data_IF_905417657806
#
_entry.id   IF_905417657806
#
_cell.length_a   1.000
_cell.length_b   1.000
_cell.length_c   1.000
_cell.angle_alpha   90.00
_cell.angle_beta   90.00
_cell.angle_gamma   90.00
#
_symmetry.space_group_name_H-M   'P 1'
#
loop_
_entity.id
_entity.type
_entity.pdbx_description
1 polymer ?
#
# COMPACT_ATOMS: atom_id res chain seq x y z
N UNK A 1 8.95 -11.41 -17.10
CA UNK A 1 8.90 -10.51 -15.70
C UNK A 1 9.05 -11.88 -15.09
N UNK A 2 9.82 -12.13 -14.07
CA UNK A 2 9.97 -13.59 -13.66
C UNK A 2 9.08 -12.78 -12.13
N UNK A 3 8.19 -13.52 -11.84
CA UNK A 3 7.68 -12.80 -9.96
C UNK A 3 8.32 -14.39 -9.43
N UNK A 4 9.40 -13.32 -8.85
CA UNK A 4 10.15 -14.47 -7.60
C UNK A 4 8.89 -14.09 -6.53
N UNK A 5 8.79 -15.52 -5.97
CA UNK A 5 7.22 -15.43 -4.93
C UNK A 5 8.28 -14.37 -3.96
N UNK A 6 7.17 -13.45 -3.28
CA UNK A 6 7.73 -12.76 -2.16
C UNK A 6 7.73 -14.08 -1.09
N UNK A 7 8.31 -14.29 -0.48
CA UNK A 7 8.50 -15.41 0.90
C UNK A 7 7.77 -14.64 1.66
N UNK A 8 6.15 -14.92 1.85
CA UNK A 8 5.53 -14.17 2.89
C UNK A 8 5.53 -14.79 4.48
N UNK A 9 6.93 -15.58 4.84
CA UNK A 9 6.97 -16.49 5.84
C UNK A 9 7.55 -15.12 7.10
N UNK A 10 8.22 -14.64 6.50
CA UNK A 10 8.84 -13.55 7.37
C UNK A 10 7.62 -12.47 7.34
N UNK A 11 6.67 -12.41 6.99
CA UNK A 11 5.16 -11.43 7.37
C UNK A 11 4.20 -12.09 8.19
N UNK A 12 4.23 -13.20 8.01
CA UNK A 12 3.35 -14.39 8.95
C UNK A 12 3.65 -13.95 10.41
N UNK A 13 5.12 -13.49 10.63
CA UNK A 13 5.68 -13.92 12.08
C UNK A 13 5.50 -11.80 12.74
N UNK A 14 5.14 -11.41 11.50
CA UNK A 14 4.81 -9.69 12.12
C UNK A 14 3.40 -9.02 11.88
N UNK A 15 2.44 -10.09 11.79
CA UNK A 15 1.23 -9.90 11.54
C UNK A 15 0.13 -11.16 12.64
N UNK A 16 0.95 -10.09 14.06
CA UNK A 16 -0.53 -11.01 14.53
C UNK A 16 -1.66 -10.57 14.35
N UNK A 17 -3.13 -11.53 15.16
CA UNK A 17 -4.27 -11.34 15.00
C UNK A 17 -4.65 -9.59 15.72
N UNK A 18 -4.07 -9.41 16.86
CA UNK A 18 -4.12 -8.18 16.98
C UNK A 18 -3.40 -7.07 16.67
N UNK A 19 -2.45 -7.05 15.94
CA UNK A 19 -1.67 -5.92 15.01
C UNK A 19 -2.79 -6.11 13.37
N UNK A 20 -3.80 -6.89 13.22
CA UNK A 20 -4.19 -6.95 11.65
C UNK A 20 -5.55 -6.84 12.39
N UNK A 21 -5.83 -6.43 13.34
CA UNK A 21 -7.49 -5.86 13.92
C UNK A 21 -7.31 -4.67 14.47
N UNK A 22 -5.64 -4.26 14.57
CA UNK A 22 -5.59 -2.69 14.62
C UNK A 22 -5.85 -1.60 13.27
N UNK A 23 -5.32 -2.46 12.58
CA UNK A 23 -4.85 -1.87 11.44
C UNK A 23 -6.07 -1.86 10.64
N UNK A 24 -6.97 -3.10 10.50
CA UNK A 24 -8.27 -3.23 9.83
C UNK A 24 -9.50 -1.53 11.04
N UNK A 25 -8.98 -1.57 12.19
CA UNK A 25 -9.82 -0.57 12.90
C UNK A 25 -9.42 0.69 11.85
N UNK A 26 -8.17 1.02 12.06
CA UNK A 26 -7.64 2.61 11.53
C UNK A 26 -8.28 2.72 10.16
N UNK A 27 -8.08 1.49 8.89
CA UNK A 27 -9.13 1.69 8.04
C UNK A 27 -10.21 1.82 8.02
N UNK A 28 -11.31 0.74 8.73
CA UNK A 28 -12.65 1.43 8.95
C UNK A 28 -13.07 2.76 8.75
N UNK A 29 -12.00 3.13 10.05
CA UNK A 29 -12.45 4.95 10.69
C UNK A 29 -11.99 5.89 9.29
N UNK A 30 -11.02 5.87 8.79
CA UNK A 30 -10.41 5.96 8.10
C UNK A 30 -11.62 6.20 5.93
N UNK A 31 -11.99 4.67 6.08
CA UNK A 31 -13.27 4.68 5.18
C UNK A 31 -15.03 5.78 5.88
N UNK A 32 -14.82 6.20 6.88
CA UNK A 32 -15.82 6.75 7.52
C UNK A 32 -15.73 8.36 7.37
N UNK A 33 -14.72 8.94 6.84
CA UNK A 33 -14.29 10.04 6.85
C UNK A 33 -13.39 10.99 8.02
N UNK A 34 -13.42 9.73 8.69
CA UNK A 34 -12.71 10.65 10.52
C UNK A 34 -11.46 10.92 10.24
N UNK A 35 -10.76 10.91 9.21
CA UNK A 35 -9.72 11.39 8.81
C UNK A 35 -9.81 13.23 8.59
N UNK A 36 -10.79 13.65 8.52
CA UNK A 36 -11.17 14.79 8.16
C UNK A 36 -11.05 15.65 9.51
N UNK A 37 -11.63 14.51 10.73
CA UNK A 37 -11.28 15.76 11.85
C UNK A 37 -10.24 15.08 12.96
N UNK A 38 -9.49 13.85 12.58
CA UNK A 38 -8.39 13.83 13.53
C UNK A 38 -7.71 13.15 12.65
N UNK A 39 -6.09 13.27 12.67
CA UNK A 39 -5.08 12.54 12.18
C UNK A 39 -4.89 11.28 12.48
N UNK A 40 -5.21 9.89 11.45
CA UNK A 40 -5.35 8.81 11.75
C UNK A 40 -3.74 8.51 11.18
N UNK A 41 -3.29 7.33 12.13
CA UNK A 41 -2.37 6.98 11.64
C UNK A 41 -1.53 6.34 10.08
N UNK A 42 -0.64 6.51 9.51
CA UNK A 42 -0.39 6.38 8.07
C UNK A 42 1.03 6.60 8.22
N UNK A 43 1.81 5.77 7.08
CA UNK A 43 2.83 6.11 6.49
C UNK A 43 3.23 6.64 4.96
N UNK A 44 3.94 7.48 5.12
CA UNK A 44 4.52 8.33 4.24
C UNK A 44 5.40 7.63 3.25
N UNK A 45 5.93 7.40 2.08
CA UNK A 45 7.00 7.40 1.79
C UNK A 45 7.28 8.63 0.94
N UNK A 46 9.05 9.23 1.64
CA UNK A 46 9.35 10.47 0.94
C UNK A 46 11.01 10.21 0.45
N UNK A 47 11.21 11.13 -0.55
CA UNK A 47 12.52 11.56 -0.80
C UNK A 47 12.61 12.25 -2.33
N UNK A 48 14.33 12.07 -2.35
CA UNK A 48 14.34 12.81 -4.09
C UNK A 48 13.78 11.97 -4.99
N UNK A 49 13.96 13.05 -6.53
CA UNK A 49 13.64 12.16 -7.43
C UNK A 49 14.43 11.02 -7.84
N UNK A 50 14.21 10.20 -8.03
CA UNK A 50 15.08 8.61 -8.50
C UNK A 50 15.31 7.77 -7.53
N UNK A 51 15.33 8.51 -6.10
CA UNK A 51 15.28 7.88 -4.92
C UNK A 51 15.08 6.57 -4.91
N UNK A 52 14.34 5.49 -5.41
CA UNK A 52 13.76 4.56 -5.63
C UNK A 52 12.53 4.36 -4.98
N UNK A 53 11.80 5.12 -4.60
CA UNK A 53 10.55 4.97 -3.63
C UNK A 53 9.94 4.07 -4.68
N UNK A 54 9.43 4.47 -5.70
CA UNK A 54 8.28 3.48 -6.79
C UNK A 54 9.16 2.01 -7.09
N UNK A 55 10.56 1.93 -6.61
CA UNK A 55 10.47 0.54 -7.05
C UNK A 55 10.59 -0.23 -5.64
N UNK A 56 10.46 0.29 -4.60
CA UNK A 56 10.49 -0.11 -2.97
C UNK A 56 8.93 -0.58 -3.36
N UNK A 57 8.24 0.55 -3.57
CA UNK A 57 6.66 0.02 -3.34
C UNK A 57 6.32 -0.89 -4.60
N UNK A 58 7.32 -0.74 -5.80
CA UNK A 58 6.89 -1.89 -6.00
C UNK A 58 7.35 -3.49 -6.01
N UNK A 59 8.65 -3.33 -5.16
CA UNK A 59 8.82 -4.84 -4.48
C UNK A 59 7.73 -5.16 -3.44
N UNK A 60 7.57 -4.72 -2.90
CA UNK A 60 6.06 -4.67 -1.33
C UNK A 60 4.95 -5.24 -2.01
N UNK A 61 4.51 -3.92 -3.12
CA UNK A 61 3.11 -4.73 -3.32
C UNK A 61 3.52 -5.73 -4.67
N UNK A 62 4.22 -5.63 -5.18
CA UNK A 62 4.42 -6.54 -6.40
C UNK A 62 3.29 -5.87 -7.76
N UNK A 63 3.25 -4.82 -7.84
CA UNK A 63 2.97 -4.43 -8.73
C UNK A 63 3.18 -3.18 -9.29
N UNK A 64 3.65 -2.90 -10.17
CA UNK A 64 4.06 -1.83 -11.20
C UNK A 64 4.06 -0.74 -11.06
N UNK A 65 4.78 0.20 -10.92
CA UNK A 65 4.55 1.72 -11.08
C UNK A 65 5.07 2.22 -12.25
N UNK A 66 4.36 3.44 -12.72
CA UNK A 66 4.74 4.04 -13.74
C UNK A 66 6.22 5.06 -14.17
N UNK A 67 7.13 4.45 -14.50
CA UNK A 67 8.11 5.31 -15.01
C UNK A 67 8.27 6.07 -15.78
N UNK A 68 8.70 6.95 -15.98
CA UNK A 68 8.68 7.61 -17.00
C UNK A 68 10.04 8.81 -16.78
N UNK A 69 10.41 9.12 -18.08
CA UNK A 69 11.63 10.17 -17.93
C UNK A 69 11.33 11.55 -17.26
N UNK A 70 10.00 11.83 -16.67
CA UNK A 70 9.92 13.22 -16.00
C UNK A 70 9.80 12.79 -14.31
N UNK A 71 8.65 13.07 -13.48
CA UNK A 71 7.54 13.24 -12.28
C UNK A 71 6.93 11.81 -12.53
N UNK A 72 7.51 10.83 -12.08
CA UNK A 72 7.03 9.74 -11.83
C UNK A 72 5.37 9.57 -11.51
N UNK A 73 5.70 10.33 -9.94
CA UNK A 73 4.23 10.57 -9.45
C UNK A 73 3.76 11.84 -9.31
N UNK A 74 2.88 11.82 -10.25
CA UNK A 74 1.64 13.41 -10.02
C UNK A 74 0.93 13.68 -9.10
N UNK A 75 0.42 12.42 -8.49
CA UNK A 75 -0.65 12.67 -7.60
C UNK A 75 -0.13 11.53 -6.17
N UNK A 76 -0.87 11.75 -5.10
CA UNK A 76 -0.37 11.11 -3.82
C UNK A 76 -1.27 9.91 -4.39
N UNK A 77 -0.68 8.17 -3.93
CA UNK A 77 -1.08 7.31 -4.64
C UNK A 77 -0.90 6.85 -3.01
N UNK A 78 -2.04 6.30 -2.85
CA UNK A 78 -2.56 5.28 -1.63
C UNK A 78 -2.56 3.74 -2.30
N UNK A 79 -1.73 3.15 -1.07
CA UNK A 79 -1.38 1.41 -1.20
C UNK A 79 -1.70 0.94 -0.33
N UNK A 80 -2.81 0.13 0.17
CA UNK A 80 -3.30 -0.84 1.18
C UNK A 80 -3.25 -2.10 1.36
N UNK A 81 -2.22 -2.62 1.91
CA UNK A 81 -1.66 -4.24 1.30
C UNK A 81 -2.55 -5.15 2.77
N UNK A 82 -3.67 -5.76 2.23
CA UNK A 82 -4.64 -6.61 2.84
C UNK A 82 -4.38 -8.10 2.21
N UNK A 83 -4.19 -9.08 3.49
CA UNK A 83 -4.25 -10.40 3.24
C UNK A 83 -5.49 -11.13 2.48
N UNK A 84 -5.61 -11.88 1.22
CA UNK A 84 -6.69 -12.56 0.86
C UNK A 84 -6.59 -13.83 0.26
N UNK A 85 -8.05 -14.70 0.47
CA UNK A 85 -7.50 -16.15 -0.24
C UNK A 85 -8.37 -15.85 -1.66
N UNK A 86 -8.88 -14.84 -1.67
CA UNK A 86 -9.42 -14.57 -3.29
C UNK A 86 -8.70 -14.05 -4.14
N UNK A 87 -8.17 -14.45 -5.14
CA UNK A 87 -7.36 -13.41 -6.46
C UNK A 87 -8.52 -13.25 -7.46
N UNK A 88 -8.52 -11.83 -7.90
CA UNK A 88 -9.57 -10.79 -8.49
C UNK A 88 -8.78 -10.02 -8.64
N UNK A 89 -9.38 -9.04 -9.29
CA UNK A 89 -9.27 -7.34 -9.92
C UNK A 89 -10.65 -6.63 -10.02
N UNK A 90 -10.71 -5.74 -9.06
CA UNK A 90 -11.66 -4.94 -9.41
C UNK A 90 -11.20 -3.49 -9.49
N UNK A 91 -11.75 -2.42 -10.70
CA UNK A 91 -11.07 -1.30 -11.31
C UNK A 91 -12.95 -0.22 -10.82
N UNK A 92 -12.56 0.71 -10.32
CA UNK A 92 -13.20 1.73 -9.72
C UNK A 92 -12.78 3.21 -10.22
N UNK A 93 -13.81 4.14 -11.05
CA UNK A 93 -13.75 5.66 -10.84
C UNK A 93 -14.48 6.36 -9.71
N UNK A 94 -14.30 6.59 -8.47
CA UNK A 94 -15.10 7.31 -7.82
C UNK A 94 -14.81 8.75 -7.97
N UNK A 95 -15.80 9.39 -8.54
CA UNK A 95 -16.33 10.95 -8.60
C UNK A 95 -15.90 11.81 -7.64
#
# INVERSE_FOLDING_TARGET
MVTRPFDNDVLDGLCSKDQVDLLNAVDRLRSQGIDHYVSLPQIIVCGDQSSGKSSVLEAISGISFPVKSNLCTRFPTELILRKTPNVGVTVSIVP
#
